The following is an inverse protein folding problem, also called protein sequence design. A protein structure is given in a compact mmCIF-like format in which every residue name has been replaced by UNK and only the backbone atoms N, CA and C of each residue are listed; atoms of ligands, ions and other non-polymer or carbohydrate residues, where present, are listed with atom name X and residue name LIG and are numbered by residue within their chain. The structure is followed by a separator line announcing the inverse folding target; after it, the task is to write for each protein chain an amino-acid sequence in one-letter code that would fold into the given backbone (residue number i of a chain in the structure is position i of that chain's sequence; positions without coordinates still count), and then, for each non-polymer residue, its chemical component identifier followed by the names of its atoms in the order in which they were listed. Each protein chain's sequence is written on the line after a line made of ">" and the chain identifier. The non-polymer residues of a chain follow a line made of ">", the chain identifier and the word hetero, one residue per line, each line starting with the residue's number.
data_IF_562673421267
#
_entry.id   IF_562673421267
#
_cell.length_a   1.000
_cell.length_b   1.000
_cell.length_c   1.000
_cell.angle_alpha   90.00
_cell.angle_beta   90.00
_cell.angle_gamma   90.00
#
_symmetry.space_group_name_H-M   'P 1'
#
loop_
_entity.id
_entity.type
_entity.pdbx_description
1 polymer ?
#
# COMPACT_ATOMS: atom_id res chain seq x y z
N UNK A 1 -13.77 -10.02 14.95
CA UNK A 1 -14.28 -8.83 14.54
C UNK A 1 -13.60 -7.85 15.07
N UNK A 2 -13.02 -7.47 14.15
CA UNK A 2 -11.28 -6.35 14.18
C UNK A 2 -12.10 -5.36 14.99
N UNK A 3 -12.12 -4.51 16.33
CA UNK A 3 -12.31 -3.47 16.47
C UNK A 3 -11.73 -2.32 15.98
N UNK A 4 -12.82 -1.64 15.42
CA UNK A 4 -11.99 -0.48 14.81
C UNK A 4 -11.51 0.53 16.40
N UNK A 5 -10.54 1.20 16.19
CA UNK A 5 -9.73 1.93 17.03
C UNK A 5 -10.22 3.24 16.43
N UNK A 6 -11.81 3.63 16.78
CA UNK A 6 -12.01 5.25 16.90
C UNK A 6 -11.05 6.01 17.67
N UNK A 7 -10.07 6.69 16.73
CA UNK A 7 -9.58 7.83 17.20
C UNK A 7 -10.24 9.26 17.37
N UNK A 8 -11.28 9.16 18.66
CA UNK A 8 -12.25 10.41 18.86
C UNK A 8 -11.21 11.71 18.81
N UNK A 9 -9.99 11.51 19.37
CA UNK A 9 -8.85 12.78 19.57
C UNK A 9 -8.54 13.17 18.76
N UNK A 10 -8.41 13.03 16.92
CA UNK A 10 -8.11 13.06 16.16
C UNK A 10 -8.77 13.68 15.25
N UNK A 11 -9.22 14.82 14.83
CA UNK A 11 -10.22 15.92 14.10
C UNK A 11 -10.30 14.85 13.14
N UNK A 12 -11.28 14.49 12.27
CA UNK A 12 -11.55 14.18 10.84
C UNK A 12 -11.57 15.51 9.72
N UNK A 13 -10.04 15.07 9.25
CA UNK A 13 -9.94 15.93 8.10
C UNK A 13 -10.23 15.95 6.98
N UNK A 14 -11.32 16.57 6.10
CA UNK A 14 -11.88 16.49 4.85
C UNK A 14 -10.87 15.53 3.78
N UNK A 15 -11.58 14.82 3.04
CA UNK A 15 -10.90 14.56 2.00
C UNK A 15 -10.80 15.51 0.70
N UNK A 16 -9.74 16.70 1.04
CA UNK A 16 -9.71 17.27 0.40
C UNK A 16 -7.99 17.94 0.70
N UNK A 17 -7.29 18.55 -0.73
CA UNK A 17 -6.19 18.99 -1.13
C UNK A 17 -6.08 21.01 -0.06
N UNK A 18 -5.00 20.69 1.18
CA UNK A 18 -4.98 21.58 2.07
C UNK A 18 -3.67 22.54 1.34
N UNK A 19 -3.74 23.67 0.81
CA UNK A 19 -2.45 24.43 1.44
C UNK A 19 -2.19 24.47 2.66
N UNK A 20 -0.39 24.86 2.18
CA UNK A 20 0.49 24.74 3.20
C UNK A 20 0.25 25.82 4.03
N UNK A 21 -0.60 26.82 3.96
CA UNK A 21 -0.92 27.58 5.05
C UNK A 21 -2.09 27.03 5.97
N UNK A 22 -3.04 26.65 5.47
CA UNK A 22 -4.34 25.60 6.13
C UNK A 22 -3.57 24.81 6.63
N UNK A 23 -2.58 23.68 6.06
CA UNK A 23 -1.79 22.74 7.13
C UNK A 23 -1.62 23.39 8.39
N UNK A 24 -0.78 24.39 8.48
CA UNK A 24 -0.12 25.34 9.45
C UNK A 24 -0.67 25.52 10.53
N UNK A 25 -2.15 25.70 10.03
CA UNK A 25 -2.96 26.34 10.91
C UNK A 25 -4.17 25.11 11.54
N UNK A 26 -4.38 24.42 10.73
CA UNK A 26 -4.79 22.82 11.38
C UNK A 26 -3.94 22.09 12.41
N UNK A 27 -2.15 22.36 11.85
CA UNK A 27 -1.50 21.58 13.06
C UNK A 27 -1.46 22.42 14.36
N UNK A 28 -1.81 24.15 14.30
CA UNK A 28 -1.92 25.07 15.45
C UNK A 28 -2.85 24.84 16.43
N UNK A 29 -4.12 24.32 15.30
CA UNK A 29 -5.03 23.93 16.59
C UNK A 29 -5.05 22.57 16.99
N UNK A 30 -4.78 21.26 16.39
CA UNK A 30 -4.47 20.19 17.10
C UNK A 30 -3.03 20.58 17.90
N UNK A 31 -2.35 21.16 17.92
CA UNK A 31 -1.17 21.65 18.90
C UNK A 31 -1.75 22.26 20.14
N UNK A 32 -3.02 22.86 19.84
CA UNK A 32 -3.56 23.71 21.00
C UNK A 32 -4.34 22.68 21.76
N UNK A 33 -4.31 21.77 21.34
CA UNK A 33 -5.53 20.85 21.98
C UNK A 33 -4.56 19.48 22.77
N UNK A 34 -3.24 19.43 22.55
CA UNK A 34 -2.24 18.74 23.16
C UNK A 34 -1.78 19.59 24.38
N UNK A 35 -2.55 18.81 25.58
CA UNK A 35 -1.30 19.06 27.03
C UNK A 35 -0.04 18.29 27.38
N UNK A 36 -0.01 17.70 26.35
CA UNK A 36 1.42 16.65 26.65
C UNK A 36 2.15 17.01 25.45
N UNK A 37 3.42 16.89 25.65
CA UNK A 37 4.16 16.98 24.89
C UNK A 37 5.20 15.72 24.89
N UNK A 38 5.17 15.05 23.64
CA UNK A 38 6.38 13.96 23.37
C UNK A 38 7.34 13.88 22.80
N UNK A 39 8.72 13.70 22.94
CA UNK A 39 9.91 13.78 22.32
C UNK A 39 9.72 12.24 21.27
N UNK A 40 9.66 12.06 19.84
CA UNK A 40 9.85 11.24 19.45
C UNK A 40 11.69 11.00 18.72
N UNK A 41 12.02 10.23 19.58
CA UNK A 41 13.60 10.08 19.06
C UNK A 41 13.62 8.87 18.41
N UNK A 42 14.29 9.11 17.03
CA UNK A 42 14.59 8.26 16.32
C UNK A 42 15.99 7.88 16.26
N UNK A 43 15.76 6.43 16.27
CA UNK A 43 17.45 5.95 16.08
C UNK A 43 17.62 4.98 14.82
N UNK A 44 18.13 5.24 14.36
CA UNK A 44 18.64 4.66 12.95
C UNK A 44 18.86 3.11 13.27
N UNK A 45 19.33 2.94 14.31
CA UNK A 45 19.98 1.52 14.74
C UNK A 45 19.13 0.77 15.79
N UNK A 46 17.88 1.10 15.82
CA UNK A 46 17.31 0.63 16.70
C UNK A 46 16.88 -0.87 17.52
N UNK A 47 16.51 -1.40 15.59
CA UNK A 47 16.03 -2.78 15.13
C UNK A 47 17.04 -3.63 15.35
N UNK A 48 18.61 -2.96 15.19
CA UNK A 48 20.06 -3.82 15.74
C UNK A 48 19.43 -4.26 17.20
N UNK A 49 19.08 -3.32 18.08
CA UNK A 49 19.05 -3.27 19.80
C UNK A 49 17.72 -4.49 20.34
N UNK A 50 16.69 -4.68 18.83
CA UNK A 50 15.55 -5.83 19.11
C UNK A 50 16.17 -6.78 18.72
N UNK A 51 16.87 -6.91 17.91
CA UNK A 51 17.48 -8.46 17.14
C UNK A 51 18.65 -8.79 17.72
N UNK A 52 19.24 -8.09 19.34
CA UNK A 52 20.33 -8.97 19.58
C UNK A 52 21.10 -8.40 18.70
N UNK A 53 21.84 -8.04 17.88
CA UNK A 53 22.59 -7.73 16.92
C UNK A 53 23.99 -7.89 17.96
N UNK A 54 25.43 -8.16 17.96
CA UNK A 54 26.35 -8.33 18.57
C UNK A 54 27.09 -7.10 17.83
N UNK A 55 27.32 -6.40 19.00
CA UNK A 55 28.64 -4.57 18.69
C UNK A 55 29.19 -5.03 17.65
N UNK A 56 30.61 -6.06 17.48
CA UNK A 56 30.68 -5.78 16.27
C UNK A 56 30.51 -6.18 15.10
N UNK A 57 29.12 -6.72 15.22
CA UNK A 57 28.55 -7.12 13.44
C UNK A 57 27.57 -5.64 13.23
N UNK A 58 27.08 -4.87 14.44
CA UNK A 58 26.77 -3.53 13.97
C UNK A 58 27.87 -2.80 13.28
N UNK A 59 28.87 -2.51 13.66
CA UNK A 59 29.92 -1.90 13.35
C UNK A 59 30.16 -1.70 12.07
N UNK A 60 30.65 -3.36 11.80
CA UNK A 60 30.42 -4.06 10.36
C UNK A 60 29.03 -3.45 9.29
N UNK A 61 28.01 -3.51 9.85
CA UNK A 61 26.50 -3.13 9.16
C UNK A 61 26.66 -1.87 8.75
N UNK A 62 26.77 -1.25 9.41
CA UNK A 62 27.00 0.36 9.72
C UNK A 62 27.95 1.12 8.67
N UNK A 63 29.12 0.21 9.01
CA UNK A 63 30.28 0.42 7.56
C UNK A 63 29.76 0.61 6.34
N UNK A 64 29.21 -0.71 6.29
CA UNK A 64 28.69 -1.00 5.21
C UNK A 64 27.66 -0.33 4.49
N UNK A 65 26.75 -0.13 5.49
CA UNK A 65 25.57 1.17 4.90
C UNK A 65 25.81 2.32 4.63
N UNK A 66 27.06 3.00 5.58
CA UNK A 66 27.67 4.23 4.69
C UNK A 66 28.42 4.31 3.76
N UNK A 67 29.30 2.75 3.31
CA UNK A 67 30.27 2.92 1.92
C UNK A 67 29.23 2.74 0.63
N UNK A 68 28.27 2.12 1.23
CA UNK A 68 26.77 1.93 -0.21
C UNK A 68 26.40 3.13 -0.22
N UNK A 69 25.77 3.93 0.64
CA UNK A 69 24.59 4.82 0.45
C UNK A 69 26.36 6.05 -0.07
N UNK A 70 27.41 6.20 0.23
CA UNK A 70 28.31 7.01 -0.24
C UNK A 70 28.82 6.76 -1.71
N UNK A 71 28.63 5.28 -1.92
CA UNK A 71 28.87 4.56 -3.41
C UNK A 71 27.59 5.28 -4.59
N UNK A 72 26.19 5.26 -3.99
CA UNK A 72 25.00 5.62 -4.66
C UNK A 72 24.84 7.35 -4.72
N UNK A 73 25.38 7.93 -3.63
CA UNK A 73 25.36 9.38 -3.53
C UNK A 73 26.17 9.85 -4.65
N UNK A 74 27.55 8.98 -5.20
CA UNK A 74 28.27 9.19 -6.01
C UNK A 74 27.62 8.90 -8.04
N UNK A 75 26.94 8.00 -7.49
CA UNK A 75 26.19 7.33 -9.01
C UNK A 75 25.28 8.29 -9.61
N UNK A 76 24.28 8.82 -8.24
CA UNK A 76 23.34 9.75 -8.77
C UNK A 76 24.42 11.59 -9.01
N UNK A 77 25.21 11.50 -8.50
CA UNK A 77 25.57 12.97 -9.11
C UNK A 77 26.02 12.67 -10.20
N UNK A 78 26.87 11.72 -10.72
CA UNK A 78 27.03 11.51 -12.25
C UNK A 78 26.15 11.67 -13.25
N UNK A 79 25.06 11.06 -13.20
CA UNK A 79 23.42 11.43 -13.39
C UNK A 79 23.18 12.35 -13.79
N UNK A 80 23.26 12.88 -12.63
CA UNK A 80 22.50 14.19 -12.75
C UNK A 80 23.68 15.59 -13.00
N UNK A 81 24.64 15.23 -13.56
CA UNK A 81 25.93 16.00 -13.63
C UNK A 81 25.40 15.63 -15.44
N UNK A 82 25.10 14.49 -15.91
CA UNK A 82 24.79 14.52 -17.12
C UNK A 82 23.81 14.49 -17.96
N UNK A 83 22.54 14.48 -16.97
CA UNK A 83 20.86 15.23 -17.28
C UNK A 83 21.02 16.60 -17.12
N UNK A 84 21.97 17.24 -16.44
CA UNK A 84 21.68 18.84 -16.19
C UNK A 84 20.72 18.86 -15.12
N UNK A 85 20.86 18.22 -14.57
CA UNK A 85 19.89 18.58 -13.33
C UNK A 85 20.77 18.69 -12.08
N UNK A 86 19.78 19.43 -11.17
CA UNK A 86 20.54 19.66 -9.76
C UNK A 86 19.49 18.77 -8.52
N UNK A 87 19.85 18.66 -7.33
CA UNK A 87 19.49 18.22 -6.34
C UNK A 87 18.12 19.13 -6.09
N UNK A 88 17.26 18.45 -5.43
CA UNK A 88 15.70 18.89 -5.63
C UNK A 88 16.08 19.73 -3.47
N UNK A 89 16.18 21.15 -3.88
CA UNK A 89 16.59 21.60 -2.60
C UNK A 89 15.21 21.08 -1.04
N UNK A 90 15.91 21.39 0.10
CA UNK A 90 14.95 21.39 1.10
C UNK A 90 13.72 21.86 1.17
N UNK A 91 13.44 23.11 0.56
CA UNK A 91 12.19 23.86 0.50
C UNK A 91 11.02 23.09 -0.59
N UNK A 92 11.99 22.84 -1.39
CA UNK A 92 11.12 21.50 -2.93
C UNK A 92 10.71 20.54 -1.96
N UNK A 93 11.49 20.19 -1.71
CA UNK A 93 11.19 18.31 -1.09
C UNK A 93 10.20 18.26 0.06
N UNK A 94 10.07 19.46 1.02
CA UNK A 94 9.14 19.45 2.15
C UNK A 94 7.46 19.85 1.44
N UNK A 95 7.47 20.65 0.07
CA UNK A 95 6.49 20.89 -0.66
C UNK A 95 6.47 20.37 -1.58
N UNK A 96 6.58 19.13 -1.46
CA UNK A 96 6.61 17.87 -2.80
C UNK A 96 5.27 17.58 -2.02
N UNK A 97 4.25 16.78 -2.85
CA UNK A 97 3.55 16.19 -2.63
C UNK A 97 3.96 14.68 -2.16
N UNK A 98 3.54 14.03 -0.97
CA UNK A 98 3.61 12.87 -0.48
C UNK A 98 2.67 11.81 -1.51
N UNK A 99 2.18 12.38 -2.14
CA UNK A 99 0.91 11.57 -2.81
C UNK A 99 1.60 12.19 -4.43
N UNK A 100 2.82 11.70 -4.55
CA UNK A 100 3.67 11.80 -5.96
C UNK A 100 2.45 10.59 -6.72
N UNK A 101 1.77 10.86 -8.18
CA UNK A 101 1.22 9.95 -9.04
C UNK A 101 1.98 8.98 -9.18
N UNK A 102 2.34 8.57 -8.90
CA UNK A 102 3.21 6.92 -9.07
C UNK A 102 2.40 6.11 -9.75
N UNK A 103 1.99 6.97 -11.05
CA UNK A 103 1.73 5.58 -12.10
C UNK A 103 3.11 4.55 -11.79
N UNK A 104 2.86 3.29 -11.87
CA UNK A 104 3.40 1.70 -11.40
C UNK A 104 4.15 1.60 -12.68
N UNK A 105 5.10 2.26 -13.58
CA UNK A 105 5.70 2.12 -14.35
C UNK A 105 6.18 0.55 -14.90
N UNK A 106 6.11 -0.52 -13.99
CA UNK A 106 6.11 -1.77 -13.58
C UNK A 106 4.57 -2.57 -14.01
N UNK A 107 3.95 -2.87 -15.12
CA UNK A 107 3.01 -3.78 -15.35
C UNK A 107 3.64 -5.06 -14.68
N UNK A 108 4.00 -5.11 -13.25
CA UNK A 108 4.31 -6.49 -13.07
C UNK A 108 3.31 -7.49 -13.00
N UNK A 109 4.06 -8.44 -13.45
CA UNK A 109 2.94 -10.03 -13.36
C UNK A 109 2.49 -10.55 -11.38
N UNK A 110 1.36 -9.91 -11.48
CA UNK A 110 1.19 -9.99 -10.47
C UNK A 110 1.42 -11.67 -9.58
N UNK A 111 1.99 -11.42 -8.68
CA UNK A 111 2.63 -12.50 -8.08
C UNK A 111 1.41 -13.31 -7.28
N UNK A 112 1.48 -14.88 -7.93
CA UNK A 112 -0.03 -15.75 -7.19
C UNK A 112 0.07 -16.33 -6.05
N UNK A 113 1.94 -16.73 -5.65
CA UNK A 113 2.21 -17.47 -4.72
C UNK A 113 3.64 -16.66 -4.36
N UNK A 114 3.83 -16.85 -2.74
CA UNK A 114 5.34 -16.95 -2.94
C UNK A 114 6.06 -18.29 -2.34
N UNK A 115 6.62 -19.11 -3.36
CA UNK A 115 7.29 -19.99 -2.68
C UNK A 115 8.27 -20.39 -3.65
N UNK A 116 9.92 -20.92 -2.80
CA UNK A 116 10.90 -21.32 -3.19
C UNK A 116 10.84 -22.44 -4.11
N UNK A 117 9.56 -23.37 -3.98
CA UNK A 117 9.86 -24.45 -4.88
C UNK A 117 8.95 -23.85 -6.18
N UNK A 118 9.87 -24.86 -7.39
CA UNK A 118 8.95 -23.63 -8.61
C UNK A 118 7.87 -24.78 -9.35
N UNK A 119 8.04 -26.17 -9.04
CA UNK A 119 7.23 -26.89 -9.70
C UNK A 119 5.92 -26.63 -8.53
N UNK A 120 5.93 -26.82 -7.10
CA UNK A 120 4.84 -26.80 -6.74
C UNK A 120 4.21 -25.19 -6.92
N UNK A 121 5.10 -24.52 -7.35
CA UNK A 121 4.42 -22.50 -7.61
C UNK A 121 3.68 -23.03 -9.01
N UNK A 122 4.75 -23.83 -9.92
CA UNK A 122 3.57 -23.84 -11.22
C UNK A 122 2.53 -24.78 -11.06
N UNK A 123 2.51 -25.29 -10.18
CA UNK A 123 1.39 -25.97 -10.24
C UNK A 123 0.29 -25.45 -9.36
N UNK A 124 0.29 -24.66 -8.13
CA UNK A 124 -0.16 -24.16 -7.77
C UNK A 124 -0.87 -22.63 -8.62
N UNK A 125 -0.35 -22.30 -9.60
CA UNK A 125 -0.84 -21.21 -10.31
C UNK A 125 -1.74 -22.04 -11.53
N UNK A 126 -1.39 -22.97 -12.02
CA UNK A 126 -2.20 -23.56 -12.58
C UNK A 126 -3.59 -24.20 -12.33
N UNK A 127 -4.01 -24.49 -10.93
CA UNK A 127 -4.80 -24.63 -10.32
C UNK A 127 -5.97 -23.30 -9.94
N UNK A 128 -5.02 -22.59 -9.17
CA UNK A 128 -5.58 -20.90 -9.17
C UNK A 128 -6.26 -20.20 -10.19
N UNK A 129 -5.49 -20.80 -11.35
CA UNK A 129 -6.30 -20.51 -13.10
C UNK A 129 -7.67 -20.90 -13.17
N UNK A 130 -6.82 -22.39 -13.00
CA UNK A 130 -8.69 -23.26 -12.85
C UNK A 130 -9.58 -22.91 -12.42
N UNK A 131 -9.05 -22.69 -10.95
CA UNK A 131 -10.45 -22.42 -10.49
C UNK A 131 -11.30 -20.58 -10.40
N UNK A 132 -10.20 -20.01 -10.69
CA UNK A 132 -10.64 -18.35 -11.37
C UNK A 132 -11.64 -18.93 -12.52
N UNK A 133 -10.58 -19.53 -13.53
CA UNK A 133 -11.75 -19.86 -14.86
C UNK A 133 -13.42 -20.65 -14.73
N UNK A 134 -13.28 -21.38 -13.57
CA UNK A 134 -14.76 -21.58 -12.87
C UNK A 134 -15.82 -20.94 -12.34
N UNK A 135 -14.67 -20.00 -11.44
CA UNK A 135 -16.01 -18.79 -10.62
C UNK A 135 -16.21 -18.14 -11.82
N UNK A 136 -15.55 -17.89 -12.89
CA UNK A 136 -16.13 -16.96 -14.10
C UNK A 136 -17.00 -17.58 -14.46
N UNK A 137 -17.07 -18.26 -14.92
CA UNK A 137 -18.49 -19.25 -15.60
C UNK A 137 -19.46 -19.55 -15.00
N UNK A 138 -19.28 -19.96 -13.17
CA UNK A 138 -20.74 -19.58 -12.71
C UNK A 138 -21.12 -18.05 -12.40
N UNK A 139 -20.39 -17.07 -12.50
CA UNK A 139 -20.74 -15.55 -12.31
C UNK A 139 -21.19 -15.09 -13.68
N UNK A 140 -20.63 -15.51 -14.86
CA UNK A 140 -21.88 -15.05 -15.87
C UNK A 140 -22.96 -16.15 -16.44
N UNK A 141 -22.69 -16.95 -15.55
CA UNK A 141 -24.51 -17.74 -15.56
C UNK A 141 -25.56 -16.88 -14.67
N UNK A 142 -24.42 -16.27 -13.35
CA UNK A 142 -25.47 -15.81 -12.66
C UNK A 142 -25.93 -14.56 -13.13
N UNK A 143 -25.29 -13.60 -13.88
CA UNK A 143 -25.80 -12.75 -15.01
C UNK A 143 -27.13 -13.31 -16.09
N UNK A 144 -26.94 -14.33 -16.55
CA UNK A 144 -28.28 -14.84 -17.36
C UNK A 144 -29.56 -15.08 -15.80
N UNK A 145 -29.07 -15.30 -14.86
CA UNK A 145 -30.57 -15.22 -13.59
C UNK A 145 -30.12 -16.66 -13.32
N UNK A 146 -29.38 -17.63 -13.66
CA UNK A 146 -29.23 -19.09 -13.34
C UNK A 146 -28.42 -18.71 -12.04
N UNK A 147 -29.32 -19.02 -10.83
CA UNK A 147 -28.47 -18.81 -9.43
C UNK A 147 -28.44 -20.04 -8.42
N UNK A 148 -28.99 -21.11 -9.95
CA UNK A 148 -28.71 -22.80 -9.24
C UNK A 148 -27.37 -23.59 -9.14
N UNK A 149 -26.25 -22.90 -9.61
CA UNK A 149 -25.27 -22.93 -9.55
C UNK A 149 -24.23 -22.35 -8.82
N UNK A 150 -23.53 -23.23 -7.58
CA UNK A 150 -22.68 -22.41 -6.63
C UNK A 150 -21.60 -22.13 -6.91
N UNK A 151 -20.91 -20.92 -6.39
CA UNK A 151 -19.69 -20.68 -6.46
C UNK A 151 -18.89 -21.76 -6.01
N UNK A 152 -17.26 -21.84 -6.38
CA UNK A 152 -16.70 -22.98 -6.25
C UNK A 152 -15.82 -22.78 -5.39
N UNK A 153 -15.65 -23.65 -3.97
CA UNK A 153 -14.97 -23.30 -2.94
C UNK A 153 -13.72 -23.06 -3.15
N UNK A 154 -13.11 -21.50 -1.92
CA UNK A 154 -11.71 -21.13 -2.21
C UNK A 154 -11.86 -20.05 -2.83
N UNK A 155 -13.24 -19.56 -3.38
CA UNK A 155 -12.97 -18.12 -4.13
C UNK A 155 -14.08 -17.97 -3.55
N UNK A 156 -14.11 -16.08 -3.17
CA UNK A 156 -15.03 -15.45 -2.01
C UNK A 156 -16.35 -15.18 -3.32
N UNK A 157 -17.70 -15.23 -3.42
CA UNK A 157 -18.50 -15.01 -4.44
C UNK A 157 -19.05 -13.92 -4.68
N UNK A 158 -18.77 -12.68 -5.73
CA UNK A 158 -18.83 -11.63 -6.06
C UNK A 158 -20.51 -10.73 -5.12
N UNK A 159 -20.95 -9.90 -5.38
CA UNK A 159 -22.16 -9.68 -5.21
C UNK A 159 -23.06 -9.99 -6.11
N UNK A 160 -24.29 -10.69 -5.99
CA UNK A 160 -24.60 -10.86 -7.30
C UNK A 160 -25.51 -9.95 -8.26
N UNK A 161 -25.37 -10.33 -9.21
CA UNK A 161 -25.80 -9.55 -10.63
C UNK A 161 -26.89 -8.54 -10.25
N UNK A 162 -27.01 -7.39 -10.75
CA UNK A 162 -28.23 -7.00 -10.80
C UNK A 162 -28.73 -7.21 -12.22
N UNK A 163 -30.00 -8.07 -12.15
CA UNK A 163 -30.48 -8.27 -13.51
C UNK A 163 -31.24 -7.01 -13.81
N UNK A 164 -31.11 -6.80 -15.61
CA UNK A 164 -32.20 -6.12 -16.02
C UNK A 164 -33.58 -6.07 -16.17
N UNK A 165 -33.99 -7.70 -15.64
CA UNK A 165 -34.90 -8.07 -16.27
C UNK A 165 -35.99 -8.39 -14.19
N UNK A 166 -35.30 -8.03 -13.49
CA UNK A 166 -36.05 -7.20 -12.46
C UNK A 166 -36.38 -6.35 -12.59
N UNK A 167 -37.76 -5.81 -13.58
CA UNK A 167 -38.88 -5.21 -13.78
C UNK A 167 -39.76 -5.29 -12.03
N UNK A 168 -39.83 -4.03 -11.46
CA UNK A 168 -40.17 -4.18 -10.24
C UNK A 168 -41.60 -4.89 -9.86
N UNK A 169 -41.31 -6.01 -9.71
CA UNK A 169 -42.13 -6.69 -8.75
C UNK A 169 -42.93 -5.90 -7.43
N UNK A 170 -42.88 -4.87 -7.90
CA UNK A 170 -43.89 -3.79 -6.66
C UNK A 170 -45.29 -3.50 -7.70
N UNK A 171 -46.16 -4.06 -6.43
CA UNK A 171 -47.54 -3.70 -6.43
C UNK A 171 -48.60 -4.25 -7.33
N UNK A 172 -49.04 -5.33 -7.00
CA UNK A 172 -50.10 -6.23 -6.39
C UNK A 172 -50.45 -6.64 -5.22
N UNK A 173 -51.58 -5.75 -4.91
CA UNK A 173 -51.55 -5.57 -3.71
C UNK A 173 -52.10 -6.66 -2.39
#
# INVERSE_FOLDING_TARGET
>A
TVRRVFRTVVPFMPKRFYSEHEYRLEIRKVKALCSERQTLTISPDAWMEVLHVPEQARRTTNKRILEEIGRREAEFRAIREEEGKTVIGQLALKSAHLDTEYLPTRSGKKVWCISDDIDLRARYIEWAKAIKHKAREVYERWKTGDLSLPFPPGVFPPTRPILANMAPLALEY
#
